data_IF_945329137718
#
_entry.id   IF_945329137718
#
_cell.length_a   1.000
_cell.length_b   1.000
_cell.length_c   1.000
_cell.angle_alpha   90.00
_cell.angle_beta   90.00
_cell.angle_gamma   90.00
#
_symmetry.space_group_name_H-M   'P 1'
#
loop_
_entity.id
_entity.type
_entity.pdbx_description
1 polymer ?
#
# COMPACT_ATOMS: atom_id res chain seq x y z
N UNK A 1 10.75 -22.42 18.03
CA UNK A 1 10.90 -23.47 16.71
C UNK A 1 10.01 -22.70 16.02
N UNK A 2 10.07 -22.01 14.74
CA UNK A 2 9.33 -22.07 13.75
C UNK A 2 9.42 -23.20 13.29
N UNK A 3 8.53 -23.91 13.20
CA UNK A 3 8.35 -25.07 12.50
C UNK A 3 7.93 -25.08 10.89
N UNK A 4 8.69 -25.05 10.40
CA UNK A 4 7.78 -25.20 8.89
C UNK A 4 8.64 -23.78 7.30
N UNK A 5 9.07 -23.40 7.90
CA UNK A 5 9.06 -22.26 7.08
C UNK A 5 9.63 -22.79 5.59
N UNK A 6 9.59 -24.26 5.01
CA UNK A 6 9.68 -24.69 3.62
C UNK A 6 8.73 -25.26 3.10
N UNK A 7 7.27 -24.50 4.10
CA UNK A 7 5.58 -24.63 3.49
C UNK A 7 5.13 -23.22 3.20
N UNK A 8 6.08 -22.75 3.60
CA UNK A 8 5.44 -20.98 3.04
C UNK A 8 5.69 -20.48 1.85
N UNK A 9 4.77 -20.01 1.14
CA UNK A 9 5.03 -19.66 -0.20
C UNK A 9 4.86 -18.26 -0.39
N UNK A 10 4.60 -17.29 0.25
CA UNK A 10 4.68 -15.82 -0.31
C UNK A 10 4.89 -15.62 1.51
N UNK A 11 5.95 -14.56 1.28
CA UNK A 11 6.39 -13.33 2.03
C UNK A 11 6.02 -11.83 1.74
N UNK A 12 5.68 -10.94 3.10
CA UNK A 12 5.35 -9.88 3.08
C UNK A 12 6.57 -8.60 3.95
N UNK A 13 6.83 -8.20 3.42
CA UNK A 13 8.29 -7.21 3.58
C UNK A 13 7.47 -6.01 4.15
N UNK A 14 7.09 -5.46 4.93
CA UNK A 14 6.55 -4.34 5.50
C UNK A 14 7.10 -3.48 6.89
N UNK A 15 7.73 -2.43 6.43
CA UNK A 15 8.28 -1.96 7.44
C UNK A 15 7.55 -0.33 7.50
N UNK A 16 8.03 0.24 8.29
CA UNK A 16 7.67 1.77 8.81
C UNK A 16 7.73 2.81 7.51
N UNK A 17 8.04 2.33 6.60
CA UNK A 17 8.09 3.36 5.23
C UNK A 17 8.20 2.47 4.05
N UNK A 18 8.87 2.97 2.87
CA UNK A 18 9.02 2.36 1.47
C UNK A 18 9.82 1.77 1.41
N UNK A 19 9.82 0.31 0.56
CA UNK A 19 10.92 -0.51 0.37
C UNK A 19 11.53 -0.06 -0.13
N UNK A 20 11.53 0.56 -1.59
CA UNK A 20 12.22 1.61 -1.94
C UNK A 20 13.13 2.82 -1.62
N UNK A 21 12.45 3.39 -0.95
CA UNK A 21 12.88 4.30 -0.15
C UNK A 21 14.84 4.10 0.27
N UNK A 22 15.56 5.02 -0.54
CA UNK A 22 17.12 4.32 -0.11
C UNK A 22 17.37 4.62 1.49
N UNK A 23 16.46 5.26 2.47
CA UNK A 23 16.81 6.27 3.71
C UNK A 23 16.33 4.86 4.31
N UNK A 24 15.33 4.14 4.35
CA UNK A 24 14.60 2.67 4.97
C UNK A 24 15.71 1.72 4.58
N UNK A 25 15.91 1.59 3.22
CA UNK A 25 16.53 0.69 2.98
C UNK A 25 17.70 0.72 1.84
N UNK A 26 18.84 0.59 2.31
CA UNK A 26 19.87 1.01 1.42
C UNK A 26 19.86 0.05 -0.41
N UNK A 27 20.32 0.82 -1.48
CA UNK A 27 19.88 0.16 -2.60
C UNK A 27 21.26 -1.30 -2.38
N UNK A 28 22.12 -1.06 -1.66
CA UNK A 28 23.06 -2.18 -1.69
C UNK A 28 22.82 -3.26 -0.84
N UNK A 29 21.68 -3.36 0.41
CA UNK A 29 20.96 -4.60 0.30
C UNK A 29 20.01 -5.20 -0.48
N UNK A 30 19.60 -4.72 -1.82
CA UNK A 30 18.85 -5.50 -2.69
C UNK A 30 18.99 -6.75 -3.09
N UNK A 31 20.33 -7.06 -3.33
CA UNK A 31 20.71 -8.23 -3.68
C UNK A 31 20.85 -9.55 -2.64
N UNK A 32 21.48 -8.78 -1.25
CA UNK A 32 21.43 -9.55 -0.42
C UNK A 32 19.66 -10.16 0.33
N UNK A 33 18.73 -9.49 0.24
CA UNK A 33 17.40 -9.12 0.07
C UNK A 33 16.87 -10.55 -0.54
N UNK A 34 17.33 -9.86 -1.88
CA UNK A 34 16.34 -10.76 -3.04
C UNK A 34 17.01 -12.24 -3.00
N UNK A 35 18.41 -12.64 -2.63
CA UNK A 35 18.70 -14.22 -1.87
C UNK A 35 17.98 -15.30 -1.35
N UNK A 36 17.65 -14.19 0.04
CA UNK A 36 16.62 -14.65 0.73
C UNK A 36 15.76 -14.97 0.71
N UNK A 37 14.88 -14.47 -0.48
CA UNK A 37 13.86 -14.63 -0.81
C UNK A 37 13.59 -15.84 -1.98
N UNK A 38 14.39 -16.28 -2.05
CA UNK A 38 14.67 -17.16 -3.54
C UNK A 38 13.83 -18.60 -3.57
N UNK A 39 13.61 -18.80 -2.23
CA UNK A 39 12.04 -19.54 -1.97
C UNK A 39 10.95 -19.41 -1.61
N UNK A 40 10.48 -17.94 -2.08
CA UNK A 40 9.03 -17.70 -1.67
C UNK A 40 8.51 -17.24 -3.74
N UNK A 41 7.32 -17.93 -4.15
CA UNK A 41 6.73 -18.05 -5.02
C UNK A 41 6.42 -16.38 -5.24
N UNK A 42 6.05 -15.91 -3.75
CA UNK A 42 5.41 -14.41 -4.09
C UNK A 42 6.41 -13.62 -2.83
N UNK A 43 6.60 -12.56 -3.19
CA UNK A 43 7.24 -11.09 -2.48
C UNK A 43 6.39 -10.09 -2.36
N UNK A 44 5.31 -9.42 -1.24
CA UNK A 44 5.20 -8.55 -1.24
C UNK A 44 5.65 -7.21 -0.62
N UNK A 45 5.67 -6.06 -1.25
CA UNK A 45 6.65 -4.90 -0.58
C UNK A 45 6.03 -3.79 -0.32
N UNK A 46 5.80 -3.07 0.62
CA UNK A 46 5.08 -1.72 0.36
C UNK A 46 5.37 -0.91 -0.26
N UNK A 47 5.19 0.14 -1.10
CA UNK A 47 5.90 1.18 -1.57
C UNK A 47 5.02 2.52 -2.09
N UNK A 48 5.55 3.49 -1.60
CA UNK A 48 4.61 4.91 -1.99
C UNK A 48 4.51 4.98 -3.73
N UNK A 49 3.87 5.76 -3.92
CA UNK A 49 3.74 5.58 -5.36
C UNK A 49 4.74 6.40 -6.35
N UNK A 50 5.27 7.27 -5.36
CA UNK A 50 6.51 8.34 -6.25
C UNK A 50 8.06 7.28 -6.08
N UNK A 51 8.40 6.35 -5.42
CA UNK A 51 9.29 5.57 -5.49
C UNK A 51 8.97 4.37 -6.29
N UNK A 52 7.89 3.87 -7.12
CA UNK A 52 8.21 3.03 -7.77
C UNK A 52 8.62 3.42 -9.16
N UNK A 53 9.66 2.67 -9.63
CA UNK A 53 10.68 3.05 -10.69
C UNK A 53 11.17 2.50 -11.12
N UNK A 54 12.76 2.49 -11.26
CA UNK A 54 14.12 1.97 -11.87
C UNK A 54 14.35 0.72 -11.02
N UNK A 55 14.50 1.04 -9.98
CA UNK A 55 14.95 -0.07 -8.71
C UNK A 55 14.23 -1.15 -8.14
N UNK A 56 12.65 -1.04 -8.50
CA UNK A 56 11.47 -1.92 -8.56
C UNK A 56 11.95 -2.63 -9.30
N UNK A 57 12.01 -2.13 -10.67
CA UNK A 57 12.21 -3.03 -11.87
C UNK A 57 13.72 -3.83 -11.21
N UNK A 58 14.43 -3.49 -11.29
CA UNK A 58 15.64 -4.04 -10.54
C UNK A 58 16.00 -4.97 -9.69
N UNK A 59 14.81 -5.05 -8.91
CA UNK A 59 14.56 -5.66 -7.62
C UNK A 59 14.13 -6.98 -7.99
N UNK A 60 12.61 -6.39 -9.15
CA UNK A 60 11.98 -7.81 -9.32
C UNK A 60 13.12 -8.37 -10.30
N UNK A 61 13.70 -8.14 -11.21
CA UNK A 61 14.81 -9.10 -11.73
C UNK A 61 15.69 -10.04 -11.46
N UNK A 62 15.48 -9.25 -10.20
CA UNK A 62 16.36 -10.80 -8.92
C UNK A 62 15.56 -12.12 -8.14
N UNK A 63 14.67 -11.41 -8.48
CA UNK A 63 13.48 -12.55 -7.37
C UNK A 63 13.53 -13.42 -8.09
N UNK A 64 13.00 -14.75 -7.71
CA UNK A 64 12.94 -15.95 -8.43
C UNK A 64 11.27 -15.90 -8.55
N UNK A 65 10.64 -15.65 -8.33
CA UNK A 65 9.07 -15.61 -7.34
C UNK A 65 8.77 -14.12 -8.05
N UNK A 66 7.17 -14.14 -8.06
CA UNK A 66 6.38 -12.68 -8.26
C UNK A 66 6.80 -11.72 -7.61
N UNK A 67 6.88 -10.49 -7.43
CA UNK A 67 7.34 -9.08 -7.06
C UNK A 67 5.59 -8.99 -7.04
N UNK A 68 4.52 -8.57 -5.87
CA UNK A 68 3.41 -7.77 -5.55
C UNK A 68 3.77 -6.52 -4.82
N UNK A 69 3.73 -5.39 -5.76
CA UNK A 69 3.52 -4.00 -5.27
C UNK A 69 2.22 -3.68 -4.34
N UNK A 70 2.40 -3.10 -2.92
CA UNK A 70 1.55 -2.88 -2.24
C UNK A 70 1.64 -1.10 -2.00
N UNK A 71 0.64 -0.17 -2.49
CA UNK A 71 0.82 0.96 -3.21
C UNK A 71 0.24 1.43 -1.74
N UNK A 72 -0.26 2.83 -0.97
CA UNK A 72 -0.91 3.48 -0.90
C UNK A 72 -1.89 4.11 -1.71
N UNK A 73 -2.93 3.80 -1.63
CA UNK A 73 -4.25 4.89 -2.71
C UNK A 73 -5.07 5.91 -1.40
N UNK A 74 -4.80 5.40 -0.32
CA UNK A 74 -5.62 6.19 0.86
C UNK A 74 -7.60 6.14 0.20
N UNK A 75 -7.56 7.17 -0.66
CA UNK A 75 -9.17 7.31 -1.35
C UNK A 75 -9.24 8.32 -1.88
N UNK A 76 -9.92 7.64 -3.24
CA UNK A 76 -10.57 8.49 -4.34
C UNK A 76 -10.89 10.00 -3.78
N UNK A 77 -11.21 10.36 -3.02
CA UNK A 77 -12.44 11.63 -2.27
C UNK A 77 -11.17 12.93 -2.20
N UNK A 78 -11.65 14.07 -3.15
CA UNK A 78 -10.54 15.56 -3.54
C UNK A 78 -9.96 15.84 -2.67
N UNK A 79 -10.31 16.09 -1.53
CA UNK A 79 -10.43 17.06 -0.29
C UNK A 79 -9.75 16.29 0.69
N UNK A 80 -9.96 15.09 0.91
CA UNK A 80 -9.95 14.00 2.27
C UNK A 80 -8.35 13.53 1.65
N UNK A 81 -8.15 13.14 0.12
CA UNK A 81 -6.46 12.48 -0.20
C UNK A 81 -5.83 13.86 0.14
N UNK A 82 -6.24 15.35 -0.51
CA UNK A 82 -4.90 16.35 0.03
C UNK A 82 -4.74 16.75 1.39
N UNK A 83 -5.84 16.55 2.30
CA UNK A 83 -5.75 17.01 3.42
C UNK A 83 -5.35 15.46 4.40
N UNK A 84 -5.09 14.31 4.21
CA UNK A 84 -4.43 13.33 4.41
C UNK A 84 -2.59 13.64 4.85
N UNK A 85 -2.25 14.43 3.62
CA UNK A 85 -0.74 14.77 3.18
C UNK A 85 0.48 13.39 3.40
N UNK A 86 -0.37 12.57 2.15
CA UNK A 86 0.36 11.47 2.33
C UNK A 86 1.20 12.04 0.87
N UNK A 87 1.37 13.12 -0.18
CA UNK A 87 1.61 13.37 -0.71
C UNK A 87 1.21 12.41 -2.25
N UNK A 88 0.27 12.00 -2.28
CA UNK A 88 -0.15 10.87 -3.48
C UNK A 88 -1.25 11.73 -4.11
N UNK A 89 -0.99 11.60 -5.57
CA UNK A 89 -2.54 12.05 -6.42
C UNK A 89 -3.00 11.06 -7.25
N UNK A 90 -4.61 10.95 -7.48
CA UNK A 90 -4.60 9.91 -8.00
C UNK A 90 -3.39 9.45 -9.81
N UNK A 91 -2.85 10.55 -10.50
CA UNK A 91 -2.07 10.08 -11.33
C UNK A 91 -1.18 9.52 -11.13
N UNK A 92 -0.45 10.20 -10.05
CA UNK A 92 0.70 9.56 -9.89
C UNK A 92 0.46 8.13 -8.91
N UNK A 93 -0.59 7.53 -8.86
CA UNK A 93 -1.46 5.90 -8.53
C UNK A 93 -1.14 5.54 -10.02
N UNK A 94 -1.96 6.37 -10.95
CA UNK A 94 -2.20 5.53 -12.23
C UNK A 94 -0.66 5.11 -12.52
N UNK A 95 -0.20 6.32 -12.54
CA UNK A 95 1.08 5.77 -13.30
C UNK A 95 1.80 4.84 -12.71
N UNK A 96 2.05 4.79 -11.38
CA UNK A 96 2.92 3.90 -10.67
C UNK A 96 2.33 2.63 -10.75
N UNK A 97 0.86 2.26 -10.47
CA UNK A 97 -0.38 1.10 -11.30
C UNK A 97 0.69 0.57 -12.33
N UNK A 98 0.81 1.63 -13.16
CA UNK A 98 1.12 0.99 -14.80
C UNK A 98 1.88 0.58 -14.94
N UNK A 99 3.14 0.79 -14.19
CA UNK A 99 4.77 1.08 -14.57
C UNK A 99 4.74 -0.99 -13.61
N UNK A 100 4.36 -1.09 -12.41
CA UNK A 100 3.68 -2.33 -11.94
C UNK A 100 2.96 -2.79 -13.01
N UNK A 101 1.76 -2.95 -13.52
CA UNK A 101 1.15 -4.28 -14.37
C UNK A 101 1.72 -4.73 -15.46
N UNK A 102 2.39 -3.39 -16.34
CA UNK A 102 2.70 -3.68 -17.65
C UNK A 102 4.49 -4.27 -17.66
N UNK A 103 4.80 -4.55 -16.36
CA UNK A 103 6.21 -5.32 -16.34
C UNK A 103 6.01 -6.66 -15.72
N UNK A 104 4.87 -6.83 -15.36
CA UNK A 104 4.36 -8.04 -14.99
C UNK A 104 4.29 -8.27 -13.44
N UNK A 105 4.59 -7.87 -12.59
CA UNK A 105 4.32 -7.48 -11.44
C UNK A 105 2.74 -7.99 -10.46
N UNK A 106 2.67 -7.64 -9.69
CA UNK A 106 0.80 -8.12 -8.91
C UNK A 106 1.02 -6.54 -8.54
N UNK A 107 -0.24 -6.03 -8.35
CA UNK A 107 -0.58 -4.74 -7.79
C UNK A 107 -1.77 -4.83 -6.55
N UNK A 108 -1.09 -4.20 -5.22
CA UNK A 108 -2.34 -4.66 -3.89
C UNK A 108 -2.50 -2.96 -3.90
N UNK A 109 -3.92 -2.64 -3.89
CA UNK A 109 -3.76 -1.56 -2.80
C UNK A 109 -4.50 -1.16 -1.72
N UNK A 110 -4.34 -0.36 -0.98
CA UNK A 110 -4.62 0.05 0.01
C UNK A 110 -5.21 1.37 0.40
N UNK A 111 -6.16 1.06 0.79
CA UNK A 111 -7.96 1.76 0.41
C UNK A 111 -7.94 2.01 2.04
N UNK A 112 -8.46 3.15 2.70
CA UNK A 112 -8.79 3.46 4.42
C UNK A 112 -10.24 4.11 4.08
N UNK A 113 -10.83 2.90 4.77
CA UNK A 113 -12.50 2.86 5.27
C UNK A 113 -11.96 3.95 6.37
N UNK A 114 -13.22 4.87 6.05
CA UNK A 114 -13.43 6.23 6.68
C UNK A 114 -12.35 7.43 7.12
N UNK A 115 -11.31 7.24 6.55
CA UNK A 115 -10.14 8.13 6.73
C UNK A 115 -10.98 9.70 7.29
N UNK A 116 -9.87 10.68 7.86
CA UNK A 116 -10.32 11.74 8.28
C UNK A 116 -10.64 12.83 7.38
N UNK A 117 -11.62 13.63 7.71
CA UNK A 117 -12.40 14.90 6.50
C UNK A 117 -13.39 13.88 5.48
N UNK A 118 -13.56 12.70 5.73
CA UNK A 118 -14.93 12.30 5.18
C UNK A 118 -16.21 12.08 6.27
N UNK A 119 -16.98 12.63 5.89
CA UNK A 119 -18.12 12.06 7.00
C UNK A 119 -18.79 10.49 6.76
N UNK A 120 -18.94 9.92 8.70
CA UNK A 120 -19.27 9.01 8.37
C UNK A 120 -20.03 7.68 7.37
N UNK A 121 -21.39 8.72 6.96
CA UNK A 121 -22.74 8.46 6.25
C UNK A 121 -22.05 8.52 5.13
N UNK A 122 -20.92 8.73 4.21
CA UNK A 122 -20.41 8.64 3.07
C UNK A 122 -19.03 7.97 3.12
N UNK A 123 -18.93 7.38 4.02
CA UNK A 123 -17.20 6.41 4.01
C UNK A 123 -17.35 5.22 3.16
N UNK A 124 -18.83 4.58 3.08
CA UNK A 124 -18.79 3.32 2.83
C UNK A 124 -18.75 3.63 1.32
N UNK A 125 -19.49 4.57 0.85
CA UNK A 125 -19.21 4.80 -0.77
C UNK A 125 -18.20 5.40 -1.23
N UNK A 126 -17.15 6.35 -0.73
CA UNK A 126 -16.09 6.82 -0.89
C UNK A 126 -15.39 5.81 -1.11
N UNK A 127 -15.06 4.72 -0.19
CA UNK A 127 -14.17 2.91 0.00
C UNK A 127 -14.57 2.94 -1.30
N UNK A 128 -15.91 2.34 -1.51
CA UNK A 128 -16.55 1.60 -2.52
C UNK A 128 -15.96 2.42 -3.99
N UNK A 129 -16.28 3.29 -3.86
CA UNK A 129 -15.48 4.47 -5.53
C UNK A 129 -13.86 4.01 -5.34
N UNK A 130 -13.25 4.25 -4.15
CA UNK A 130 -11.89 3.79 -4.29
C UNK A 130 -11.33 2.56 -4.71
N UNK A 131 -12.28 0.97 -4.19
CA UNK A 131 -11.72 0.52 -4.37
C UNK A 131 -12.07 -0.17 -6.55
N UNK A 132 -13.00 0.69 -6.92
CA UNK A 132 -13.52 0.64 -7.79
C UNK A 132 -12.22 0.95 -8.63
N UNK A 133 -11.67 2.60 -8.43
CA UNK A 133 -10.33 2.94 -9.31
C UNK A 133 -9.75 1.83 -9.17
N UNK A 134 -9.14 1.71 -7.62
CA UNK A 134 -7.69 0.65 -7.61
C UNK A 134 -8.01 -0.65 -8.60
N UNK A 135 -9.00 -1.18 -8.32
CA UNK A 135 -9.22 -1.90 -9.62
C UNK A 135 -9.10 -1.67 -11.64
N UNK A 136 -9.53 -0.81 -11.85
CA UNK A 136 -9.55 -0.21 -13.13
C UNK A 136 -7.93 0.35 -13.41
N UNK A 137 -7.30 0.72 -11.95
CA UNK A 137 -5.62 0.93 -12.34
C UNK A 137 -4.93 -0.75 -12.38
N UNK A 138 -6.04 -1.73 -12.52
CA UNK A 138 -5.10 -3.26 -12.49
C UNK A 138 -4.55 -4.01 -10.83
N UNK A 139 -4.77 -3.35 -9.86
CA UNK A 139 -5.38 -3.94 -8.91
C UNK A 139 -5.68 -5.47 -8.59
N UNK A 140 -4.98 -6.22 -8.19
CA UNK A 140 -5.49 -7.72 -8.17
C UNK A 140 -6.26 -8.08 -7.07
N UNK A 141 -5.55 -7.39 -5.95
CA UNK A 141 -6.44 -7.16 -4.02
C UNK A 141 -6.01 -5.64 -3.86
N UNK A 142 -7.39 -5.31 -3.60
CA UNK A 142 -7.29 -4.19 -2.67
C UNK A 142 -7.62 -4.38 -0.83
N UNK A 143 -6.79 -4.13 -0.64
CA UNK A 143 -7.17 -4.15 1.18
C UNK A 143 -8.15 -3.14 1.70
N UNK A 144 -8.88 -3.33 2.11
CA UNK A 144 -9.43 -1.75 2.87
C UNK A 144 -9.23 -1.88 4.32
N UNK A 145 -8.99 -0.71 5.05
CA UNK A 145 -8.51 -0.68 5.90
C UNK A 145 -9.10 0.11 7.38
N UNK A 146 -9.88 -0.39 7.98
CA UNK A 146 -10.28 0.44 9.02
C UNK A 146 -9.57 1.23 9.74
N UNK A 147 -10.12 3.36 9.33
CA UNK A 147 -8.87 4.53 10.31
C UNK A 147 -9.26 4.08 11.22
N UNK A 148 -8.40 3.96 12.32
CA UNK A 148 -7.99 4.34 13.76
C UNK A 148 -7.50 5.12 14.42
N UNK A 149 -7.65 5.82 15.81
CA UNK A 149 -6.79 6.22 16.82
C UNK A 149 -5.70 5.44 17.56
N UNK A 150 -5.29 6.02 18.08
CA UNK A 150 -3.90 5.40 19.26
C UNK A 150 -2.05 6.13 18.33
N UNK A 151 -2.31 6.98 17.39
CA UNK A 151 -1.12 7.68 16.84
C UNK A 151 -0.64 9.22 16.80
N UNK A 152 -1.62 9.80 17.78
CA UNK A 152 -1.29 11.15 18.78
C UNK A 152 -1.97 11.84 17.43
N UNK A 153 -1.78 11.69 16.08
CA UNK A 153 -2.24 12.90 14.85
C UNK A 153 -3.72 12.74 14.79
N UNK A 154 -4.51 11.07 14.30
CA UNK A 154 -5.28 11.06 14.43
C UNK A 154 -6.02 11.56 16.38
N UNK A 155 -5.94 11.17 17.13
CA UNK A 155 -6.36 11.91 18.62
C UNK A 155 -6.82 13.01 18.07
N UNK A 156 -6.07 13.41 17.77
CA UNK A 156 -5.85 15.38 17.96
C UNK A 156 -7.19 15.42 16.74
N UNK A 157 -7.24 14.87 15.64
CA UNK A 157 -8.36 14.59 14.88
C UNK A 157 -9.58 14.66 15.38
N UNK A 158 -9.80 13.41 16.29
CA UNK A 158 -11.47 12.79 16.99
C UNK A 158 -11.08 13.91 17.71
N UNK A 159 -10.75 14.57 18.54
CA UNK A 159 -10.53 15.57 19.46
C UNK A 159 -11.31 16.85 18.95
N UNK A 160 -10.97 17.22 17.48
CA UNK A 160 -11.55 18.18 17.01
C UNK A 160 -12.53 17.62 16.38
N UNK A 161 -13.37 16.80 16.33
CA UNK A 161 -14.62 16.65 15.63
C UNK A 161 -14.24 16.08 14.42
N UNK A 162 -13.76 16.23 14.09
CA UNK A 162 -12.85 15.65 12.28
C UNK A 162 -12.62 14.31 12.19
N UNK A 163 -12.93 13.20 12.78
CA UNK A 163 -12.15 12.02 12.60
C UNK A 163 -13.50 11.29 13.67
N UNK A 164 -14.05 9.93 13.19
CA UNK A 164 -14.99 8.64 14.08
C UNK A 164 -14.61 7.62 13.05
N UNK A 165 -13.77 6.82 14.29
CA UNK A 165 -13.39 5.05 13.63
C UNK A 165 -14.96 4.68 13.33
N UNK A 166 -14.64 3.68 12.44
CA UNK A 166 -15.32 3.07 11.66
C UNK A 166 -16.11 2.31 12.70
N UNK A 167 -17.43 1.31 12.27
CA UNK A 167 -18.18 1.07 13.31
C UNK A 167 -18.31 -0.73 12.44
N UNK A 168 -18.47 -1.37 13.20
CA UNK A 168 -19.12 -2.83 12.51
C UNK A 168 -19.98 -3.04 11.76
N UNK A 169 -20.87 -1.77 11.67
CA UNK A 169 -21.82 -1.59 10.83
C UNK A 169 -21.81 -1.29 9.37
N UNK A 170 -20.15 -0.79 9.59
CA UNK A 170 -20.20 0.24 7.94
C UNK A 170 -19.54 -1.11 7.45
#
# INVERSE_FOLDING_TARGET
>A
ECGGLAKLRQVKLYNAGSFFDVKAIPKAEDAAIAKRLAKFDRVIVECHPALVGDRCLQFRDRLSGQLEVALGLETVHPEALQKLNKRVTLDQFRAAAELVTQNGMALRAFVLLQPPFIPPEEAVEWANRSVDFSQDCGATVTALIPTRTGNGAMDRLAAAGQFTEPTLGQ
#
